data_IF_542833636560
#
_entry.id   IF_542833636560
#
_cell.length_a   1.000
_cell.length_b   1.000
_cell.length_c   1.000
_cell.angle_alpha   90.00
_cell.angle_beta   90.00
_cell.angle_gamma   90.00
#
_symmetry.space_group_name_H-M   'P 1'
#
loop_
_entity.id
_entity.type
_entity.pdbx_description
1 polymer ?
#
# COMPACT_ATOMS: atom_id res chain seq x y z
N UNK A 1 -26.69 12.40 -59.12
CA UNK A 1 -26.23 13.22 -58.11
C UNK A 1 -27.07 12.64 -57.14
N UNK A 2 -26.23 11.59 -55.99
CA UNK A 2 -26.51 10.45 -55.37
C UNK A 2 -26.23 11.61 -54.30
N UNK A 3 -27.06 11.89 -53.19
CA UNK A 3 -26.83 12.39 -52.21
C UNK A 3 -26.67 11.77 -51.16
N UNK A 4 -25.17 11.55 -50.80
CA UNK A 4 -24.59 10.87 -49.50
C UNK A 4 -25.23 11.21 -48.15
N UNK A 5 -26.22 10.66 -47.90
CA UNK A 5 -26.92 11.03 -46.34
C UNK A 5 -26.13 10.71 -45.35
N UNK A 6 -24.90 11.05 -44.94
CA UNK A 6 -24.06 10.71 -43.74
C UNK A 6 -24.86 10.82 -42.50
N UNK A 7 -25.73 10.18 -42.16
CA UNK A 7 -25.92 10.22 -40.94
C UNK A 7 -25.00 9.48 -39.31
N UNK A 8 -24.89 10.74 -39.04
CA UNK A 8 -23.70 10.52 -38.07
C UNK A 8 -24.22 9.71 -36.53
N UNK A 9 -23.60 8.51 -36.56
CA UNK A 9 -24.32 7.90 -35.18
C UNK A 9 -24.98 8.57 -33.65
N UNK A 10 -26.11 9.08 -33.72
CA UNK A 10 -26.80 9.08 -32.46
C UNK A 10 -26.51 8.62 -31.65
N UNK A 11 -25.63 9.40 -30.42
CA UNK A 11 -25.15 8.88 -29.16
C UNK A 11 -26.97 8.50 -28.39
N UNK A 12 -26.86 7.39 -28.61
CA UNK A 12 -27.94 6.54 -27.62
C UNK A 12 -28.08 7.39 -25.91
N UNK A 13 -28.54 8.45 -26.03
CA UNK A 13 -29.00 8.43 -25.00
C UNK A 13 -30.38 7.79 -24.27
N UNK A 14 -30.32 7.08 -23.41
CA UNK A 14 -31.24 6.51 -22.08
C UNK A 14 -31.66 7.94 -21.59
N UNK A 15 -32.93 7.66 -21.49
CA UNK A 15 -33.68 8.40 -20.40
C UNK A 15 -33.49 8.68 -18.70
N UNK A 16 -31.98 7.83 -18.64
CA UNK A 16 -31.09 8.19 -17.05
C UNK A 16 -29.90 8.93 -17.32
N UNK A 17 -29.82 9.30 -18.46
CA UNK A 17 -28.65 10.33 -18.71
C UNK A 17 -27.34 10.06 -18.72
N UNK A 18 -26.96 8.44 -18.87
CA UNK A 18 -26.09 7.56 -18.88
C UNK A 18 -25.61 7.15 -20.44
N UNK A 19 -24.21 7.57 -20.47
CA UNK A 19 -24.08 7.06 -21.57
C UNK A 19 -23.87 4.86 -21.53
N UNK A 20 -23.71 4.32 -23.31
CA UNK A 20 -23.61 2.93 -23.27
C UNK A 20 -22.12 2.62 -22.87
N UNK A 21 -21.39 3.10 -22.78
CA UNK A 21 -20.10 2.87 -22.29
C UNK A 21 -20.01 3.05 -20.84
N UNK A 22 -20.73 3.96 -20.10
CA UNK A 22 -20.83 3.97 -19.06
C UNK A 22 -21.73 3.04 -17.88
N UNK A 23 -22.53 2.80 -18.85
CA UNK A 23 -23.42 1.94 -18.56
C UNK A 23 -22.68 0.42 -18.16
N UNK A 24 -22.32 -0.22 -19.11
CA UNK A 24 -21.17 -0.95 -19.79
C UNK A 24 -19.49 -1.29 -18.31
N UNK A 25 -19.22 0.10 -18.26
CA UNK A 25 -18.22 0.37 -17.38
C UNK A 25 -18.82 -0.21 -16.00
N UNK A 26 -19.78 0.66 -15.66
CA UNK A 26 -20.89 0.12 -14.19
C UNK A 26 -20.99 -1.21 -14.03
N UNK A 27 -20.99 -1.90 -15.17
CA UNK A 27 -21.30 -3.62 -14.93
C UNK A 27 -20.03 -4.52 -14.46
N UNK A 28 -18.77 -3.52 -14.89
CA UNK A 28 -17.37 -4.33 -14.75
C UNK A 28 -16.55 -4.28 -13.22
N UNK A 29 -17.96 -3.07 -12.93
CA UNK A 29 -16.60 -2.82 -11.46
C UNK A 29 -17.24 -3.74 -10.54
N UNK A 30 -16.29 -3.84 -9.78
CA UNK A 30 -16.81 -4.80 -8.28
C UNK A 30 -17.82 -4.37 -7.55
N UNK A 31 -18.05 -4.68 -6.57
CA UNK A 31 -19.31 -4.37 -5.36
C UNK A 31 -18.21 -3.43 -4.81
N UNK A 32 -18.65 -2.40 -4.08
CA UNK A 32 -17.73 -1.71 -3.21
C UNK A 32 -17.65 -2.71 -1.46
N UNK A 33 -18.33 -3.46 -1.56
CA UNK A 33 -18.51 -4.39 -0.21
C UNK A 33 -16.92 -5.52 -0.33
N UNK A 34 -16.28 -5.40 -1.64
CA UNK A 34 -14.95 -5.81 -1.72
C UNK A 34 -14.09 -5.40 -1.95
N UNK A 35 -14.03 -4.20 -1.38
CA UNK A 35 -13.24 -3.23 -1.68
C UNK A 35 -12.26 -3.45 -0.49
N UNK A 36 -10.92 -3.22 -0.39
CA UNK A 36 -10.15 -2.79 1.19
C UNK A 36 -10.90 -2.12 1.92
N UNK A 37 -10.76 -2.47 3.20
CA UNK A 37 -11.54 -1.53 4.21
C UNK A 37 -10.26 -0.58 4.66
N UNK A 38 -10.48 0.52 4.91
CA UNK A 38 -9.87 1.67 5.57
C UNK A 38 -10.16 2.18 6.62
N UNK A 39 -9.71 1.31 8.05
CA UNK A 39 -9.50 1.46 9.23
C UNK A 39 -9.27 3.05 9.89
N UNK A 40 -8.15 3.56 8.99
CA UNK A 40 -7.37 4.72 9.67
C UNK A 40 -6.84 4.56 10.93
N UNK A 41 -6.59 3.25 11.37
CA UNK A 41 -5.61 2.28 12.04
C UNK A 41 -4.80 1.25 12.09
N UNK A 42 -5.20 0.76 10.67
CA UNK A 42 -4.09 -0.31 10.21
C UNK A 42 -3.27 0.12 9.44
N UNK A 43 -1.79 -0.54 9.66
CA UNK A 43 -0.35 0.13 9.40
C UNK A 43 -0.23 0.49 7.50
N UNK A 44 -1.25 -0.16 6.47
CA UNK A 44 -0.78 0.34 5.66
C UNK A 44 -2.54 -0.09 4.61
N UNK A 45 -3.52 0.41 5.33
CA UNK A 45 -4.51 0.23 4.89
C UNK A 45 -4.90 1.29 3.44
N UNK A 46 -4.50 2.17 4.43
CA UNK A 46 -4.78 4.01 3.10
C UNK A 46 -3.78 3.28 2.03
N UNK A 47 -3.08 2.56 2.16
CA UNK A 47 -2.10 2.35 0.61
C UNK A 47 -2.70 1.62 -0.05
N UNK A 48 -3.25 0.60 0.68
CA UNK A 48 -3.82 -0.88 0.06
C UNK A 48 -5.10 -0.65 -0.95
N UNK A 49 -6.02 0.22 0.13
CA UNK A 49 -7.02 1.31 -0.50
C UNK A 49 -6.57 2.11 -1.73
N UNK A 50 -5.63 2.57 -1.70
CA UNK A 50 -5.40 3.93 -3.22
C UNK A 50 -5.30 2.82 -4.41
N UNK A 51 -4.13 1.81 -3.86
CA UNK A 51 -3.72 0.65 -4.86
C UNK A 51 -4.88 -0.13 -5.74
N UNK A 52 -5.64 -0.15 -4.64
CA UNK A 52 -6.91 -1.10 -5.64
C UNK A 52 -7.33 0.10 -6.26
N UNK A 53 -7.69 1.07 -5.80
CA UNK A 53 -8.41 2.55 -6.92
C UNK A 53 -7.83 2.78 -7.76
N UNK A 54 -6.58 2.50 -7.78
CA UNK A 54 -5.68 3.11 -9.26
C UNK A 54 -6.09 2.08 -10.07
N UNK A 55 -6.05 1.07 -9.70
CA UNK A 55 -6.08 -0.21 -10.26
C UNK A 55 -7.23 -0.85 -10.92
N UNK A 56 -8.50 0.20 -10.51
CA UNK A 56 -9.90 -0.09 -10.99
C UNK A 56 -9.71 1.28 -12.13
N UNK A 57 -8.88 2.03 -11.98
CA UNK A 57 -8.96 3.21 -13.13
C UNK A 57 -8.35 2.63 -14.05
N UNK A 58 -7.26 1.76 -14.02
CA UNK A 58 -6.76 1.43 -15.18
C UNK A 58 -7.28 0.24 -15.76
N UNK A 59 -8.16 -0.84 -14.99
CA UNK A 59 -8.73 -1.56 -15.56
C UNK A 59 -10.07 -0.89 -16.02
N UNK A 60 -10.52 -0.58 -15.95
CA UNK A 60 -11.92 0.44 -16.01
C UNK A 60 -11.37 1.63 -16.71
N UNK A 61 -11.23 2.00 -18.06
CA UNK A 61 -11.06 3.53 -18.02
C UNK A 61 -11.73 4.17 -18.15
N UNK A 62 -13.03 3.87 -18.98
CA UNK A 62 -14.34 4.32 -19.35
C UNK A 62 -15.14 4.94 -18.16
N UNK A 63 -14.64 4.61 -16.86
CA UNK A 63 -15.33 5.09 -15.42
C UNK A 63 -15.36 6.21 -15.06
N UNK A 64 -16.28 7.19 -15.03
CA UNK A 64 -16.38 8.39 -14.42
C UNK A 64 -15.72 8.43 -13.05
N UNK A 65 -15.51 9.23 -12.46
CA UNK A 65 -14.74 9.37 -11.34
C UNK A 65 -15.81 9.50 -9.92
N UNK A 66 -16.97 9.89 -10.22
CA UNK A 66 -18.24 10.10 -9.41
C UNK A 66 -18.49 9.15 -8.88
N UNK A 67 -18.98 7.58 -9.78
CA UNK A 67 -18.80 6.10 -9.62
C UNK A 67 -18.32 5.74 -8.40
N UNK A 68 -17.11 6.36 -8.10
CA UNK A 68 -15.87 5.73 -7.39
C UNK A 68 -16.00 6.12 -6.30
N UNK A 69 -16.15 7.59 -6.41
CA UNK A 69 -16.33 8.28 -4.94
C UNK A 69 -17.58 8.13 -4.29
N UNK A 70 -18.89 7.83 -5.03
CA UNK A 70 -19.76 7.54 -4.08
C UNK A 70 -19.84 6.54 -3.14
N UNK A 71 -18.96 5.64 -3.60
CA UNK A 71 -18.88 4.18 -3.42
C UNK A 71 -17.72 4.22 -2.00
N UNK A 72 -16.80 4.98 -2.00
CA UNK A 72 -15.99 5.54 -0.98
C UNK A 72 -16.15 5.25 0.46
N UNK A 73 -17.85 5.32 0.93
CA UNK A 73 -18.20 5.50 1.76
C UNK A 73 -18.07 4.15 2.82
N UNK A 74 -18.36 3.01 2.03
CA UNK A 74 -18.43 1.54 1.87
C UNK A 74 -17.05 1.13 2.42
N UNK A 75 -16.05 1.79 1.94
CA UNK A 75 -14.75 1.05 1.91
C UNK A 75 -14.03 1.57 3.54
N UNK A 76 -14.87 2.78 3.63
CA UNK A 76 -14.00 3.51 4.51
C UNK A 76 -14.22 2.68 6.42
N UNK A 77 -14.17 2.24 7.37
CA UNK A 77 -14.56 2.14 8.33
C UNK A 77 -13.98 2.18 9.61
N UNK A 78 -14.34 2.53 10.89
CA UNK A 78 -13.50 3.02 12.45
C UNK A 78 -13.33 4.43 11.90
N UNK A 79 -12.14 4.54 13.09
CA UNK A 79 -11.90 5.75 12.83
C UNK A 79 -11.75 6.83 11.91
N UNK A 80 -11.22 6.42 10.53
CA UNK A 80 -11.14 6.52 9.02
C UNK A 80 -12.77 7.16 9.14
N UNK A 81 -13.82 6.44 9.59
CA UNK A 81 -15.27 6.78 9.06
C UNK A 81 -16.16 8.23 9.21
N UNK A 82 -15.88 8.98 10.56
CA UNK A 82 -15.89 9.70 10.94
C UNK A 82 -14.71 11.12 10.48
N UNK A 83 -13.67 10.67 9.99
CA UNK A 83 -12.76 12.13 9.17
C UNK A 83 -13.21 11.38 7.87
N UNK A 84 -14.06 10.81 7.34
CA UNK A 84 -14.40 10.69 5.86
C UNK A 84 -15.57 11.56 5.46
N UNK A 85 -16.51 12.03 7.27
CA UNK A 85 -17.83 12.42 6.94
C UNK A 85 -17.28 14.31 7.01
N UNK A 86 -16.33 14.33 8.06
CA UNK A 86 -16.31 15.58 8.61
C UNK A 86 -15.88 16.23 6.92
N UNK A 87 -14.66 15.32 6.31
CA UNK A 87 -14.04 16.00 5.28
C UNK A 87 -15.24 15.50 3.99
N UNK A 88 -16.12 14.97 4.03
CA UNK A 88 -16.78 15.02 2.84
C UNK A 88 -18.58 16.23 2.76
N UNK A 89 -18.32 16.74 4.05
CA UNK A 89 -18.87 17.65 4.64
C UNK A 89 -18.31 19.29 4.07
N UNK A 90 -16.75 19.38 4.27
CA UNK A 90 -16.11 20.17 3.88
C UNK A 90 -16.03 20.60 2.64
N UNK A 91 -16.08 19.25 2.08
CA UNK A 91 -15.35 19.58 0.35
C UNK A 91 -16.42 18.95 -0.48
N UNK A 92 -17.48 18.10 -0.08
CA UNK A 92 -18.12 17.46 -1.01
C UNK A 92 -17.82 16.48 -2.28
N UNK A 93 -18.76 15.64 -2.70
CA UNK A 93 -18.41 14.90 -3.34
C UNK A 93 -17.34 15.38 -4.96
N UNK A 94 -15.78 15.12 -4.40
CA UNK A 94 -14.91 15.62 -5.06
C UNK A 94 -14.07 14.21 -5.85
N UNK A 95 -13.03 15.01 -7.28
CA UNK A 95 -12.77 13.99 -8.00
C UNK A 95 -11.73 12.92 -7.34
N UNK A 96 -11.00 11.78 -7.47
CA UNK A 96 -10.51 10.82 -6.69
C UNK A 96 -9.20 11.19 -6.26
N UNK A 97 -8.13 12.11 -7.57
CA UNK A 97 -7.00 12.51 -7.37
C UNK A 97 -6.87 13.26 -5.80
N UNK A 98 -8.16 14.29 -5.47
CA UNK A 98 -8.45 15.21 -4.25
C UNK A 98 -8.25 14.40 -3.14
N UNK A 99 -9.95 13.09 -3.52
CA UNK A 99 -9.57 11.99 -1.99
C UNK A 99 -8.28 11.54 -1.83
N UNK A 100 -7.33 11.13 -2.57
CA UNK A 100 -5.85 10.25 -2.42
C UNK A 100 -5.35 11.04 -2.26
N UNK A 101 -5.27 12.79 -2.06
CA UNK A 101 -4.16 13.14 -1.77
C UNK A 101 -4.70 13.51 -0.32
N UNK A 102 -6.17 13.80 0.46
CA UNK A 102 -6.60 13.58 1.64
C UNK A 102 -6.40 12.82 2.33
N UNK A 103 -6.39 11.54 2.08
CA UNK A 103 -6.11 10.24 2.05
C UNK A 103 -4.20 9.75 2.58
N UNK A 104 -3.79 10.71 1.91
CA UNK A 104 -2.12 10.74 2.02
C UNK A 104 -1.85 11.64 3.13
N UNK A 105 -2.51 13.15 3.33
CA UNK A 105 -2.18 13.75 4.11
C UNK A 105 -2.80 13.60 5.20
N UNK A 106 -3.31 12.69 5.88
CA UNK A 106 -4.45 12.09 7.06
C UNK A 106 -3.71 11.39 7.54
N UNK A 107 -2.83 10.38 6.94
CA UNK A 107 -2.27 8.78 7.10
C UNK A 107 -0.61 8.73 7.49
N UNK A 108 -0.28 9.38 6.08
CA UNK A 108 0.86 10.00 6.27
C UNK A 108 2.02 11.20 6.03
N UNK A 109 1.51 11.43 7.69
CA UNK A 109 1.59 12.89 8.25
C UNK A 109 3.35 12.45 8.43
N UNK A 110 4.66 13.74 8.50
CA UNK A 110 6.03 13.27 9.22
C UNK A 110 6.52 12.94 10.26
N UNK A 111 5.93 12.51 11.46
CA UNK A 111 5.58 11.49 12.26
C UNK A 111 5.65 9.84 11.82
N UNK A 112 4.80 9.82 11.16
CA UNK A 112 4.70 8.57 10.95
C UNK A 112 5.43 7.95 10.31
N UNK A 113 5.89 8.46 8.97
CA UNK A 113 6.91 9.10 7.88
C UNK A 113 8.32 8.23 8.76
N UNK A 114 8.58 9.54 9.79
CA UNK A 114 9.45 9.16 10.91
C UNK A 114 9.51 7.72 10.87
N UNK A 115 8.57 7.53 11.76
CA UNK A 115 8.12 6.02 12.51
C UNK A 115 8.54 4.89 11.58
N UNK A 116 8.06 4.89 10.29
CA UNK A 116 8.38 3.72 9.00
C UNK A 116 9.95 4.17 9.05
N UNK A 117 10.33 4.84 8.57
CA UNK A 117 11.95 4.98 8.52
C UNK A 117 12.34 4.50 9.54
N UNK A 118 12.43 4.87 11.05
CA UNK A 118 12.66 4.27 12.24
C UNK A 118 12.49 2.59 12.10
N UNK A 119 11.35 2.45 11.65
CA UNK A 119 10.86 0.73 11.81
C UNK A 119 11.45 0.18 10.84
N UNK A 120 11.85 0.89 9.32
CA UNK A 120 12.69 0.08 8.32
C UNK A 120 14.12 -0.04 8.92
N UNK A 121 15.09 0.96 9.53
CA UNK A 121 16.50 0.76 9.79
C UNK A 121 16.58 -0.09 11.09
N UNK A 122 15.52 -0.12 12.34
CA UNK A 122 16.54 -1.04 12.81
C UNK A 122 15.51 -2.11 12.39
N UNK A 123 14.64 -2.87 11.62
CA UNK A 123 14.47 -4.46 11.15
C UNK A 123 15.13 -5.05 10.54
N UNK A 124 16.34 -5.29 11.07
CA UNK A 124 17.79 -5.70 10.49
C UNK A 124 17.03 -7.86 9.76
N UNK A 125 17.16 -8.08 8.93
CA UNK A 125 17.18 -9.59 8.61
C UNK A 125 17.65 -10.39 9.83
N UNK A 126 16.99 -11.12 9.93
CA UNK A 126 17.92 -12.32 11.10
C UNK A 126 17.24 -13.53 10.25
N UNK A 127 18.10 -14.55 10.57
CA UNK A 127 17.64 -16.42 9.74
C UNK A 127 16.94 -16.52 10.38
N UNK A 128 16.30 -16.27 11.74
CA UNK A 128 15.23 -17.41 12.26
C UNK A 128 13.75 -16.76 11.36
N UNK A 129 13.86 -15.27 11.13
CA UNK A 129 12.81 -14.54 10.11
C UNK A 129 12.71 -15.24 9.37
N UNK A 130 11.24 -16.12 8.38
CA UNK A 130 10.55 -16.08 7.01
C UNK A 130 11.32 -15.50 5.99
N UNK A 131 12.14 -15.28 5.35
CA UNK A 131 12.46 -14.34 4.31
C UNK A 131 11.57 -13.91 3.17
N UNK A 132 10.00 -14.69 3.02
CA UNK A 132 9.43 -14.09 2.12
C UNK A 132 8.69 -12.68 3.06
N UNK A 133 8.20 -13.54 4.24
CA UNK A 133 7.27 -12.23 5.19
C UNK A 133 8.80 -11.21 5.42
N UNK A 134 9.72 -11.47 5.99
CA UNK A 134 10.09 -10.25 5.85
C UNK A 134 10.45 -9.33 4.74
N UNK A 135 10.66 -9.91 3.92
CA UNK A 135 11.03 -8.72 2.07
C UNK A 135 9.49 -7.97 2.41
N UNK A 136 8.46 -9.31 2.23
CA UNK A 136 7.00 -8.14 2.17
C UNK A 136 6.91 -7.04 2.84
N UNK A 137 7.41 -7.49 4.14
CA UNK A 137 7.11 -6.17 4.92
C UNK A 137 8.00 -5.12 5.00
N UNK A 138 9.02 -5.43 4.46
CA UNK A 138 10.47 -4.32 4.21
C UNK A 138 10.02 -3.78 3.12
N UNK A 139 9.45 -4.07 2.33
CA UNK A 139 8.88 -3.28 0.46
C UNK A 139 7.80 -2.82 0.98
N UNK A 140 6.88 -3.13 1.54
CA UNK A 140 5.74 -2.02 2.25
C UNK A 140 5.98 -1.00 2.90
N UNK A 141 6.74 -1.03 3.77
CA UNK A 141 7.46 -0.09 4.49
C UNK A 141 8.18 1.09 3.48
N UNK A 142 9.47 0.59 2.59
CA UNK A 142 9.60 1.67 1.68
C UNK A 142 8.79 1.80 1.09
N UNK A 143 7.48 1.23 0.12
CA UNK A 143 6.87 1.85 -0.64
C UNK A 143 5.97 3.25 0.41
N UNK A 144 5.80 3.26 1.40
CA UNK A 144 5.06 3.76 2.42
C UNK A 144 6.08 5.00 2.40
N UNK A 145 7.17 4.77 3.03
CA UNK A 145 8.50 6.36 2.78
C UNK A 145 8.92 6.78 1.88
N UNK A 146 8.40 6.13 0.81
CA UNK A 146 8.87 6.64 -0.20
C UNK A 146 8.06 5.89 -1.87
N UNK A 147 6.78 6.70 -1.88
CA UNK A 147 5.69 5.63 -2.68
C UNK A 147 6.37 5.74 -4.69
N UNK A 148 7.14 6.84 -4.45
CA UNK A 148 7.83 7.65 -6.21
C UNK A 148 9.46 6.47 -6.58
N UNK A 149 9.90 5.64 -5.68
CA UNK A 149 10.99 5.48 -5.76
C UNK A 149 10.89 3.96 -6.46
N UNK A 150 11.74 3.92 -7.56
CA UNK A 150 11.68 2.70 -8.45
C UNK A 150 12.22 1.70 -7.56
N UNK A 151 11.05 0.56 -8.26
CA UNK A 151 10.97 -0.65 -7.70
C UNK A 151 12.64 -1.15 -7.37
N UNK A 152 13.41 -0.95 -8.43
CA UNK A 152 14.79 -1.34 -8.16
C UNK A 152 15.68 -0.78 -7.19
N UNK A 153 15.83 0.38 -6.82
CA UNK A 153 15.76 1.77 -5.77
C UNK A 153 15.68 1.04 -4.63
N UNK A 154 14.06 0.67 -4.50
CA UNK A 154 13.50 -0.09 -3.28
C UNK A 154 14.49 -1.60 -3.14
N UNK A 155 14.74 -2.28 -3.87
CA UNK A 155 15.34 -3.58 -4.28
C UNK A 155 16.94 -3.63 -3.41
N UNK A 156 17.46 -2.90 -4.26
CA UNK A 156 18.22 -2.82 -3.40
C UNK A 156 19.07 -2.32 -1.88
N UNK A 157 17.88 -0.89 -1.25
CA UNK A 157 17.80 -0.57 -0.27
C UNK A 157 17.53 -1.62 0.50
N UNK A 158 16.48 -2.39 0.20
CA UNK A 158 16.28 -3.84 0.92
C UNK A 158 17.34 -4.52 1.32
N UNK A 159 18.58 -4.82 0.36
CA UNK A 159 19.59 -5.49 0.31
C UNK A 159 20.33 -4.41 1.31
N UNK A 160 20.40 -3.67 1.40
CA UNK A 160 21.77 -3.18 2.52
C UNK A 160 21.02 -3.27 4.18
N UNK A 161 20.21 -3.89 4.29
CA UNK A 161 19.07 -4.16 5.48
C UNK A 161 19.66 -5.82 6.06
N UNK A 162 20.48 -6.51 5.01
CA UNK A 162 20.88 -7.77 5.51
C UNK A 162 22.29 -7.34 5.88
N UNK A 163 22.13 -8.38 6.65
CA UNK A 163 24.14 -8.50 7.38
C UNK A 163 25.21 -8.34 5.94
N UNK A 164 25.95 -8.20 5.82
CA UNK A 164 27.22 -7.85 5.24
C UNK A 164 27.23 -9.20 4.64
N UNK A 165 27.84 -10.34 4.99
CA UNK A 165 27.50 -11.85 4.32
C UNK A 165 26.88 -11.73 3.28
N UNK A 166 25.29 -12.28 3.81
CA UNK A 166 24.55 -12.50 3.26
C UNK A 166 23.86 -11.62 2.06
N UNK A 167 23.95 -10.34 2.26
CA UNK A 167 24.32 -8.68 1.22
C UNK A 167 24.84 -9.32 0.01
N UNK A 168 26.32 -9.55 0.24
CA UNK A 168 26.93 -10.17 -0.83
C UNK A 168 26.71 -11.36 -1.48
N UNK A 169 25.90 -12.41 -0.50
CA UNK A 169 25.75 -14.00 -0.83
C UNK A 169 24.54 -13.61 -1.92
N UNK A 170 23.76 -12.52 -1.60
CA UNK A 170 22.33 -13.06 -2.20
C UNK A 170 22.50 -11.70 -3.74
N UNK A 171 23.93 -10.60 -3.20
CA UNK A 171 23.84 -10.14 -4.66
C UNK A 171 24.43 -10.87 -5.77
N UNK A 172 25.24 -11.37 -5.03
CA UNK A 172 26.30 -12.76 -6.02
C UNK A 172 24.96 -13.21 -7.17
N UNK A 173 24.07 -14.02 -5.91
CA UNK A 173 23.14 -14.93 -7.51
C UNK A 173 22.03 -14.19 -7.75
N UNK A 174 21.69 -13.14 -7.37
CA UNK A 174 20.71 -12.01 -7.76
C UNK A 174 21.49 -11.41 -9.24
N UNK A 175 20.25 -10.99 -10.64
CA UNK A 175 20.76 -10.42 -11.77
C UNK A 175 20.53 -9.16 -11.14
N UNK A 176 21.48 -8.17 -11.79
CA UNK A 176 21.28 -6.81 -12.00
C UNK A 176 19.18 -6.21 -11.87
N UNK A 177 18.60 -6.82 -12.14
CA UNK A 177 17.05 -6.49 -12.06
C UNK A 177 16.27 -7.53 -11.48
N UNK A 178 17.03 -7.53 -10.10
CA UNK A 178 16.26 -8.72 -9.16
C UNK A 178 14.96 -8.09 -8.95
N UNK A 179 13.66 -8.92 -8.56
CA UNK A 179 12.65 -8.54 -8.09
C UNK A 179 12.45 -9.46 -6.73
N UNK A 180 11.86 -8.69 -5.72
CA UNK A 180 11.40 -9.41 -4.49
C UNK A 180 11.05 -10.12 -4.20
N UNK A 181 10.87 -11.07 -5.06
CA UNK A 181 10.59 -12.59 -5.46
C UNK A 181 12.22 -13.27 -5.31
N UNK A 182 12.68 -12.68 -6.25
CA UNK A 182 14.17 -13.64 -6.51
C UNK A 182 15.16 -13.43 -5.29
N UNK A 183 15.07 -12.17 -4.71
CA UNK A 183 15.77 -12.01 -3.14
C UNK A 183 14.81 -12.76 -2.38
N UNK A 184 13.25 -13.30 -2.27
CA UNK A 184 13.20 -14.45 -0.99
C UNK A 184 12.98 -15.43 -1.04
N UNK A 185 13.57 -15.60 -2.33
CA UNK A 185 13.72 -17.09 -2.81
C UNK A 185 15.37 -17.29 -2.88
N UNK A 186 16.29 -16.21 -2.82
CA UNK A 186 17.74 -17.07 -2.75
C UNK A 186 17.85 -16.42 -1.38
N UNK A 187 17.21 -15.77 -0.72
CA UNK A 187 17.42 -15.97 0.76
C UNK A 187 17.20 -17.33 1.82
N UNK A 188 15.76 -17.89 1.00
CA UNK A 188 15.20 -19.06 1.52
C UNK A 188 16.32 -20.17 0.85
N UNK A 189 16.74 -20.19 -0.43
CA UNK A 189 17.86 -21.26 -0.77
C UNK A 189 19.02 -20.97 0.31
N UNK A 190 19.67 -20.51 0.55
CA UNK A 190 20.89 -19.71 1.73
C UNK A 190 20.46 -20.26 3.08
N UNK A 191 18.97 -19.87 3.46
CA UNK A 191 18.98 -20.30 5.11
C UNK A 191 18.69 -21.75 5.00
N UNK A 192 18.63 -22.54 4.04
CA UNK A 192 18.12 -24.16 3.56
C UNK A 192 20.31 -24.69 3.63
N UNK A 193 20.68 -24.06 2.44
CA UNK A 193 22.26 -24.92 1.74
C UNK A 193 22.78 -24.55 2.51
N UNK A 194 23.35 -23.37 3.10
CA UNK A 194 24.37 -22.41 4.22
C UNK A 194 24.40 -22.38 4.91
N UNK A 195 25.47 -23.10 6.04
CA UNK A 195 25.79 -22.57 7.18
C UNK A 195 26.17 -21.31 7.73
N UNK A 196 26.30 -19.93 6.31
CA UNK A 196 25.98 -19.24 7.21
C UNK A 196 25.11 -18.29 7.96
N UNK A 197 23.32 -18.77 7.14
CA UNK A 197 22.43 -18.34 8.63
C UNK A 197 23.19 -18.84 10.02
N UNK A 198 23.79 -19.65 10.19
CA UNK A 198 23.93 -20.04 11.76
C UNK A 198 25.37 -19.33 12.36
N UNK A 199 25.90 -18.50 11.33
CA UNK A 199 27.31 -17.64 11.65
C UNK A 199 27.30 -16.28 11.83
N UNK A 200 25.90 -15.82 11.85
CA UNK A 200 25.74 -14.30 12.34
C UNK A 200 24.93 -14.30 13.63
N UNK A 201 25.89 -14.59 14.53
CA UNK A 201 25.48 -14.02 16.20
C UNK A 201 25.48 -12.28 15.95
N UNK A 202 24.80 -11.48 16.04
CA UNK A 202 24.83 -10.43 16.02
C UNK A 202 24.59 -10.63 17.22
N UNK A 203 25.54 -10.15 18.20
CA UNK A 203 25.74 -10.09 19.78
C UNK A 203 24.71 -9.00 20.15
N UNK A 204 23.82 -9.60 20.51
CA UNK A 204 22.76 -8.37 21.79
C UNK A 204 23.23 -8.71 23.21
N UNK A 205 24.12 -7.41 23.15
CA UNK A 205 24.64 -6.79 24.11
C UNK A 205 23.58 -5.89 24.57
N UNK A 206 23.10 -6.22 25.34
CA UNK A 206 22.07 -5.90 26.40
C UNK A 206 21.07 -4.75 26.47
N UNK A 207 20.25 -4.96 25.27
CA UNK A 207 19.10 -4.07 25.21
C UNK A 207 18.08 -4.80 25.74
N UNK A 208 18.17 -4.85 27.09
CA UNK A 208 16.42 -5.18 27.64
C UNK A 208 15.30 -4.22 27.06
N UNK A 209 14.52 -5.11 26.17
CA UNK A 209 13.48 -4.35 25.65
C UNK A 209 12.55 -4.08 27.14
N UNK A 210 12.48 -2.55 27.05
CA UNK A 210 11.63 -2.19 27.94
C UNK A 210 10.15 -1.85 27.62
N UNK A 211 9.31 -2.61 28.45
CA UNK A 211 8.10 -2.73 28.07
C UNK A 211 7.60 -1.90 28.41
N UNK A 212 6.65 -1.35 27.24
CA UNK A 212 6.27 0.28 27.09
C UNK A 212 5.69 0.23 28.83
N UNK A 213 5.84 1.42 29.61
CA UNK A 213 4.65 1.34 30.64
C UNK A 213 3.62 1.28 30.87
N UNK A 214 3.12 0.50 31.52
CA UNK A 214 1.65 0.53 31.76
C UNK A 214 1.48 1.62 32.44
N UNK A 215 0.52 2.43 32.33
CA UNK A 215 0.03 3.71 33.05
C UNK A 215 -1.20 3.29 33.81
N UNK A 216 -0.90 2.22 34.99
CA UNK A 216 -1.86 2.08 35.60
C UNK A 216 -2.83 3.35 36.19
N UNK A 217 -3.81 4.15 36.25
CA UNK A 217 -4.37 5.10 36.43
C UNK A 217 -5.00 4.50 37.50
N UNK A 218 -4.28 4.39 38.87
CA UNK A 218 -4.73 4.64 40.44
C UNK A 218 -5.40 5.77 40.51
N UNK A 219 -7.21 5.52 40.29
CA UNK A 219 -8.24 6.30 41.23
C UNK A 219 -7.95 6.26 42.56
N UNK A 220 -7.15 7.83 43.22
CA UNK A 220 -7.55 7.58 44.22
C UNK A 220 -8.69 8.67 44.48
N UNK A 221 -9.60 8.19 45.70
CA UNK A 221 -10.77 9.14 45.53
C UNK A 221 -10.75 10.51 46.70
N UNK A 222 -10.82 11.57 46.61
CA UNK A 222 -11.19 12.48 48.03
C UNK A 222 -12.48 12.87 47.59
#
# INVERSE_FOLDING_TARGET
MLMNNSRSPSQYQDGDGMSYPEKEALKQLPEASSWPIFSGTGEYDHMELIDYIDGLFIDVPSIPDYWITARLNKAVKGHASIWYKEMEEIHGRRSWPLWKSQIIQNCSNGTWIWQKTMSFDNYKYFVDKAPYEWCLRQSKRLKAIDPKMKIQMGNHKLLTQLPGELEHAVKFRCNQNFTLHEIANTLQEIRKRTNIAKFTPYKRSGFKEKQPLRVEFEDKPK
#
